data_IF_251534068941
#
_entry.id   IF_251534068941
#
_cell.length_a   1.000
_cell.length_b   1.000
_cell.length_c   1.000
_cell.angle_alpha   90.00
_cell.angle_beta   90.00
_cell.angle_gamma   90.00
#
_symmetry.space_group_name_H-M   'P 1'
#
loop_
_entity.id
_entity.type
_entity.pdbx_description
1 polymer ?
#
# COMPACT_ATOMS: atom_id res chain seq x y z
N UNK A 1 0.45 -10.82 20.74
CA UNK A 1 -0.77 -11.36 20.19
C UNK A 1 -0.47 -11.39 18.77
N UNK A 2 -1.03 -12.49 17.55
CA UNK A 2 -1.09 -12.23 16.70
C UNK A 2 -2.13 -10.89 16.38
N UNK A 3 -1.01 -9.84 15.54
CA UNK A 3 -1.67 -9.09 15.06
C UNK A 3 -2.71 -9.26 13.79
N UNK A 4 -4.07 -9.02 13.81
CA UNK A 4 -4.92 -9.72 12.99
C UNK A 4 -5.15 -8.59 12.07
N UNK A 5 -4.62 -9.10 10.41
CA UNK A 5 -5.62 -8.06 9.39
C UNK A 5 -6.76 -8.03 9.28
N UNK A 6 -7.96 -7.38 9.75
CA UNK A 6 -9.29 -6.55 9.18
C UNK A 6 -9.64 -6.73 7.94
N UNK A 7 -8.66 -6.52 7.00
CA UNK A 7 -8.94 -5.93 5.84
C UNK A 7 -8.75 -7.40 4.58
N UNK A 8 -7.95 -8.43 5.45
CA UNK A 8 -7.91 -9.30 4.59
C UNK A 8 -8.55 -10.76 5.29
N UNK A 9 -8.34 -10.71 6.36
CA UNK A 9 -9.26 -10.94 7.09
C UNK A 9 -8.21 -12.66 7.51
N UNK A 10 -6.75 -12.38 7.95
CA UNK A 10 -5.30 -13.05 7.54
C UNK A 10 -4.92 -12.45 8.94
N UNK A 11 -3.98 -13.35 9.47
CA UNK A 11 -2.91 -13.17 10.02
C UNK A 11 -1.90 -12.18 9.43
N UNK A 12 -1.28 -10.70 10.26
CA UNK A 12 -1.15 -10.07 9.60
C UNK A 12 1.02 -10.27 10.16
N UNK A 13 1.78 -10.18 8.86
CA UNK A 13 2.80 -10.37 9.51
C UNK A 13 3.84 -8.63 10.06
N UNK A 14 4.20 -9.19 11.06
CA UNK A 14 5.05 -7.75 11.64
C UNK A 14 6.44 -7.66 11.64
N UNK A 15 7.43 -7.17 11.54
CA UNK A 15 8.47 -6.90 11.81
C UNK A 15 9.14 -6.87 13.16
N UNK A 16 9.58 -7.59 13.97
CA UNK A 16 9.78 -7.70 15.02
C UNK A 16 11.72 -7.89 15.36
N UNK A 17 11.83 -7.29 16.37
CA UNK A 17 13.34 -7.70 17.07
C UNK A 17 13.78 -9.37 17.16
N UNK A 18 15.04 -9.52 16.64
CA UNK A 18 15.38 -10.80 17.34
C UNK A 18 14.87 -11.14 18.86
N UNK A 19 14.99 -10.56 19.45
CA UNK A 19 14.76 -10.56 20.75
C UNK A 19 13.43 -11.28 21.31
N UNK A 20 12.84 -10.53 21.03
CA UNK A 20 11.67 -10.40 20.90
C UNK A 20 10.77 -11.99 20.22
N UNK A 21 11.43 -11.68 18.66
CA UNK A 21 10.80 -13.56 18.23
C UNK A 21 11.52 -14.07 19.01
N UNK A 22 12.87 -14.63 19.37
CA UNK A 22 13.30 -15.83 20.86
C UNK A 22 12.53 -15.49 21.77
N UNK A 23 12.01 -14.89 22.53
CA UNK A 23 10.96 -14.82 23.70
C UNK A 23 9.60 -15.62 23.19
N UNK A 24 9.19 -15.35 21.78
CA UNK A 24 7.59 -15.32 21.45
C UNK A 24 8.12 -16.94 21.07
N UNK A 25 9.05 -17.52 20.42
CA UNK A 25 9.38 -19.02 19.72
C UNK A 25 9.71 -19.57 21.21
N UNK A 26 10.50 -19.94 21.89
CA UNK A 26 11.05 -20.13 23.01
C UNK A 26 9.82 -21.20 24.12
N UNK A 27 8.17 -20.47 23.80
CA UNK A 27 7.39 -20.59 24.58
C UNK A 27 6.73 -21.86 23.85
N UNK A 28 6.83 -22.04 22.54
CA UNK A 28 6.75 -23.04 21.75
C UNK A 28 7.16 -24.57 21.64
N UNK A 29 6.47 -25.44 22.52
CA UNK A 29 7.53 -26.57 22.48
C UNK A 29 7.10 -27.70 21.06
N UNK A 30 7.95 -28.22 20.71
CA UNK A 30 7.78 -28.67 19.30
C UNK A 30 7.83 -30.22 19.43
N UNK A 31 9.27 -30.82 19.88
CA UNK A 31 9.54 -31.90 19.72
C UNK A 31 10.22 -32.57 20.61
N UNK A 32 9.91 -33.58 21.56
CA UNK A 32 11.02 -34.48 22.44
C UNK A 32 12.26 -34.89 21.82
N UNK A 33 13.60 -35.15 22.23
CA UNK A 33 14.74 -35.73 21.59
C UNK A 33 15.77 -36.36 22.66
N UNK A 34 15.22 -37.58 23.00
CA UNK A 34 16.06 -38.02 24.18
C UNK A 34 15.32 -37.42 25.62
N UNK A 35 16.40 -36.61 26.24
CA UNK A 35 15.73 -36.03 27.48
C UNK A 35 15.44 -34.27 27.28
N UNK A 36 15.97 -34.15 26.02
CA UNK A 36 15.41 -32.22 25.51
C UNK A 36 14.22 -32.15 25.31
N UNK A 37 13.93 -31.48 25.03
CA UNK A 37 12.42 -30.67 24.51
C UNK A 37 13.16 -29.82 23.72
N UNK A 38 12.70 -29.62 22.57
CA UNK A 38 13.22 -28.30 22.01
C UNK A 38 12.00 -27.75 21.32
N UNK A 39 11.98 -26.03 21.31
CA UNK A 39 11.22 -25.19 20.87
C UNK A 39 11.17 -24.67 20.11
N UNK A 40 10.25 -24.13 19.31
CA UNK A 40 10.17 -23.77 18.30
C UNK A 40 11.49 -22.78 17.50
N UNK A 41 11.99 -21.88 18.72
CA UNK A 41 13.36 -21.26 18.25
C UNK A 41 14.68 -22.28 18.14
N UNK A 42 14.34 -23.16 18.85
CA UNK A 42 15.80 -24.28 18.38
C UNK A 42 15.72 -25.21 17.17
N UNK A 43 14.58 -25.15 16.56
CA UNK A 43 14.17 -25.48 14.85
C UNK A 43 14.41 -25.07 14.70
N UNK A 44 14.06 -23.55 14.08
CA UNK A 44 14.56 -22.12 13.18
C UNK A 44 15.93 -22.33 13.16
N UNK A 45 16.67 -22.00 14.48
CA UNK A 45 17.73 -22.31 14.23
C UNK A 45 18.63 -23.24 13.27
N UNK A 46 17.99 -24.69 13.58
CA UNK A 46 18.54 -25.20 12.88
C UNK A 46 17.95 -25.47 11.38
N UNK A 47 17.56 -25.18 11.22
CA UNK A 47 16.96 -24.67 9.38
C UNK A 47 16.92 -23.53 9.19
N UNK A 48 17.59 -22.39 9.28
CA UNK A 48 17.59 -21.09 9.26
C UNK A 48 17.60 -20.55 7.86
N UNK A 49 18.10 -21.35 7.44
CA UNK A 49 18.45 -21.43 5.73
C UNK A 49 16.89 -21.44 4.91
N UNK A 50 16.25 -22.36 5.29
CA UNK A 50 15.27 -22.81 5.01
C UNK A 50 13.90 -21.71 5.33
N UNK A 51 13.83 -21.14 6.26
CA UNK A 51 13.45 -20.10 7.03
C UNK A 51 13.79 -18.52 6.61
N UNK A 52 15.21 -18.44 5.58
CA UNK A 52 15.55 -16.74 5.58
C UNK A 52 15.01 -16.82 3.99
N UNK A 53 15.06 -15.50 4.06
CA UNK A 53 14.90 -15.25 2.84
C UNK A 53 15.87 -13.91 2.25
N UNK A 54 16.52 -13.20 1.65
CA UNK A 54 16.93 -12.79 0.88
C UNK A 54 16.68 -10.92 1.19
N UNK A 55 15.64 -11.09 1.38
CA UNK A 55 14.53 -10.13 2.09
C UNK A 55 13.23 -9.15 1.38
N UNK A 56 12.58 -8.86 2.02
CA UNK A 56 11.38 -7.79 1.68
C UNK A 56 11.15 -7.22 0.54
N UNK A 57 10.15 -7.60 -0.35
CA UNK A 57 9.90 -6.75 -1.37
C UNK A 57 8.45 -6.48 -1.27
N UNK A 58 7.55 -5.04 -1.87
CA UNK A 58 6.37 -4.81 -1.76
C UNK A 58 5.58 -6.10 -2.11
N UNK A 59 5.79 -6.64 -3.68
CA UNK A 59 5.55 -7.69 -4.48
C UNK A 59 6.70 -8.35 -5.32
N UNK A 60 6.16 -9.63 -5.08
CA UNK A 60 7.39 -10.71 -6.15
C UNK A 60 6.96 -12.07 -6.14
N UNK A 61 6.95 -12.98 -7.35
CA UNK A 61 6.75 -13.40 -7.58
C UNK A 61 7.97 -15.26 -7.01
N UNK A 62 9.25 -14.22 -6.79
CA UNK A 62 10.40 -15.08 -6.27
C UNK A 62 10.09 -15.60 -4.71
N UNK A 63 10.34 -17.10 -4.43
CA UNK A 63 10.67 -17.32 -3.48
C UNK A 63 11.88 -16.68 -2.60
N UNK A 64 12.66 -16.57 -2.95
CA UNK A 64 14.00 -16.36 -2.40
C UNK A 64 13.59 -14.56 -1.62
N UNK A 65 12.39 -13.83 -1.86
CA UNK A 65 11.78 -12.84 -1.19
C UNK A 65 10.55 -13.15 -0.45
N UNK A 66 10.16 -12.38 0.59
CA UNK A 66 8.74 -11.96 1.28
C UNK A 66 8.15 -11.16 0.22
N UNK A 67 7.05 -11.39 0.13
CA UNK A 67 6.10 -10.04 -0.53
C UNK A 67 5.20 -9.88 0.36
N UNK A 68 4.81 -8.56 1.09
CA UNK A 68 4.05 -8.10 1.55
C UNK A 68 2.82 -7.89 1.09
N UNK A 69 2.22 -7.63 -0.84
CA UNK A 69 1.24 -7.86 -1.10
C UNK A 69 0.82 -9.20 -1.51
N UNK A 70 0.24 -9.13 -0.87
CA UNK A 70 -0.83 -10.76 -0.43
C UNK A 70 -2.05 -11.17 -1.88
N UNK A 71 -2.34 -10.40 -2.40
CA UNK A 71 -3.84 -9.92 -3.33
C UNK A 71 -4.25 -8.51 -2.88
N UNK A 72 -5.48 -8.62 -3.67
CA UNK A 72 -6.45 -7.65 -3.22
C UNK A 72 -7.82 -8.00 -2.37
N UNK A 73 -8.33 -7.30 -1.78
CA UNK A 73 -9.87 -7.68 -1.32
C UNK A 73 -10.73 -8.21 -1.52
N UNK A 74 -11.04 -7.95 -3.12
CA UNK A 74 -11.68 -8.77 -3.66
C UNK A 74 -11.45 -9.48 -4.69
N UNK A 75 -12.32 -9.81 -5.28
CA UNK A 75 -11.71 -11.39 -6.76
C UNK A 75 -12.20 -10.68 -7.64
N UNK A 76 -11.59 -11.00 -8.96
CA UNK A 76 -11.93 -10.63 -10.14
C UNK A 76 -13.26 -11.59 -9.86
N UNK A 77 -14.19 -10.50 -10.94
CA UNK A 77 -15.61 -10.43 -11.40
C UNK A 77 -15.94 -10.64 -12.49
N UNK A 78 -17.11 -11.38 -13.28
CA UNK A 78 -17.32 -11.38 -14.74
C UNK A 78 -17.12 -9.48 -15.02
N UNK A 79 -17.18 -8.91 -15.83
CA UNK A 79 -17.20 -7.69 -16.23
C UNK A 79 -18.73 -6.92 -17.05
N UNK A 80 -19.52 -6.39 -16.57
CA UNK A 80 -21.29 -5.97 -16.28
C UNK A 80 -21.01 -4.50 -16.70
N UNK A 81 -21.21 -3.81 -18.04
CA UNK A 81 -21.40 -2.44 -17.70
C UNK A 81 -21.83 -1.98 -16.99
N UNK A 82 -23.46 -2.44 -17.04
CA UNK A 82 -24.47 -1.75 -16.34
C UNK A 82 -24.46 -1.21 -15.35
N UNK A 83 -23.30 -1.91 -14.37
CA UNK A 83 -23.33 -1.51 -12.68
C UNK A 83 -22.01 -0.63 -12.52
N UNK A 84 -21.05 -0.76 -13.71
CA UNK A 84 -19.97 0.33 -13.52
C UNK A 84 -20.14 1.98 -14.12
N UNK A 85 -21.54 1.63 -15.40
CA UNK A 85 -21.94 2.72 -16.10
C UNK A 85 -21.44 3.87 -15.40
N UNK A 86 -22.85 4.56 -14.47
CA UNK A 86 -22.36 5.20 -13.95
C UNK A 86 -21.46 6.09 -13.40
N UNK A 87 -20.56 5.08 -12.92
CA UNK A 87 -19.24 5.57 -12.60
C UNK A 87 -18.34 6.11 -13.95
N UNK A 88 -18.55 5.26 -14.72
CA UNK A 88 -17.74 5.56 -15.78
C UNK A 88 -18.14 6.97 -16.53
N UNK A 89 -19.37 7.14 -16.78
CA UNK A 89 -19.86 8.55 -16.89
C UNK A 89 -19.52 10.01 -15.58
N UNK A 90 -19.68 9.11 -14.42
CA UNK A 90 -18.90 10.05 -14.00
C UNK A 90 -17.35 10.49 -13.72
N UNK A 91 -16.62 10.09 -14.34
CA UNK A 91 -15.42 9.85 -14.56
C UNK A 91 -15.32 10.93 -16.09
N UNK A 92 -15.68 10.88 -16.81
CA UNK A 92 -15.88 11.25 -17.99
C UNK A 92 -16.30 12.79 -18.21
N UNK A 93 -17.79 12.60 -17.26
CA UNK A 93 -18.54 14.11 -17.65
C UNK A 93 -17.81 15.05 -16.26
N UNK A 94 -18.03 14.55 -15.04
CA UNK A 94 -17.27 15.20 -13.85
C UNK A 94 -15.97 15.89 -13.91
N UNK A 95 -14.88 14.34 -13.70
CA UNK A 95 -13.71 14.37 -13.53
C UNK A 95 -12.79 15.18 -14.78
N UNK A 96 -13.19 14.16 -16.39
CA UNK A 96 -12.67 14.94 -17.48
C UNK A 96 -13.18 16.21 -17.55
N UNK A 97 -14.56 16.52 -17.68
CA UNK A 97 -15.52 17.90 -18.42
C UNK A 97 -15.03 17.14 -19.63
N UNK A 98 -15.83 15.65 -20.07
CA UNK A 98 -16.13 15.53 -21.40
C UNK A 98 -14.61 15.49 -22.32
N UNK A 99 -13.65 15.23 -21.22
CA UNK A 99 -12.45 15.27 -22.31
C UNK A 99 -11.93 13.91 -22.46
N UNK A 100 -12.19 13.24 -23.82
CA UNK A 100 -12.15 12.03 -24.02
C UNK A 100 -10.39 11.27 -23.79
N UNK A 101 -9.50 12.52 -24.06
CA UNK A 101 -7.71 11.53 -24.01
C UNK A 101 -8.01 12.01 -22.15
N UNK A 102 -8.40 12.60 -21.95
CA UNK A 102 -7.82 12.84 -20.51
C UNK A 102 -8.56 11.42 -19.27
N UNK A 103 -10.15 11.14 -19.94
CA UNK A 103 -11.26 10.09 -19.76
C UNK A 103 -9.66 8.55 -20.18
N UNK A 104 -9.16 8.23 -21.58
CA UNK A 104 -8.55 7.29 -21.32
C UNK A 104 -7.16 7.09 -20.29
N UNK A 105 -6.93 8.48 -20.72
CA UNK A 105 -5.42 8.35 -19.68
C UNK A 105 -5.88 7.99 -18.15
N UNK A 106 -6.92 8.11 -17.18
CA UNK A 106 -7.02 7.96 -16.43
C UNK A 106 -7.65 6.74 -16.42
N UNK A 107 -8.41 5.63 -17.08
CA UNK A 107 -8.46 4.34 -16.90
C UNK A 107 -7.65 3.99 -17.51
N UNK A 108 -6.57 3.77 -18.28
CA UNK A 108 -5.70 3.78 -18.32
C UNK A 108 -4.22 3.60 -16.82
N UNK A 109 -4.47 4.80 -16.22
CA UNK A 109 -3.54 4.85 -14.82
C UNK A 109 -4.43 4.06 -13.95
N UNK A 110 -5.67 3.85 -14.19
CA UNK A 110 -6.75 3.12 -12.63
C UNK A 110 -5.97 1.55 -13.45
N UNK A 111 -6.26 0.97 -14.32
CA UNK A 111 -5.80 -0.51 -14.78
C UNK A 111 -4.28 -0.66 -14.43
N UNK A 112 -3.04 0.19 -14.40
CA UNK A 112 -2.20 -0.21 -14.44
C UNK A 112 -1.08 -0.06 -13.15
N UNK A 113 -1.85 0.38 -12.12
CA UNK A 113 -2.06 0.55 -10.52
C UNK A 113 -2.65 -1.06 -10.15
N UNK A 114 -4.00 -1.84 -10.43
CA UNK A 114 -4.84 -2.85 -10.50
C UNK A 114 -3.80 -3.85 -11.18
N UNK A 115 -3.80 -4.06 -11.87
CA UNK A 115 -2.81 -5.07 -12.99
C UNK A 115 -1.65 -5.28 -12.41
N UNK A 116 -0.73 -4.07 -12.26
CA UNK A 116 0.58 -4.59 -12.03
C UNK A 116 1.18 -4.18 -10.62
N UNK A 117 1.22 -5.22 -9.92
CA UNK A 117 1.29 -4.39 -8.22
C UNK A 117 2.58 -4.11 -7.71
N UNK A 118 3.75 -4.08 -8.59
CA UNK A 118 5.13 -3.73 -7.91
C UNK A 118 4.89 -1.99 -9.19
N UNK A 119 4.01 -2.09 -10.19
CA UNK A 119 4.34 -0.74 -11.25
C UNK A 119 4.31 0.22 -10.47
N UNK A 120 4.94 1.38 -10.55
CA UNK A 120 4.60 3.05 -10.11
C UNK A 120 4.02 3.55 -11.39
N UNK A 121 3.12 4.49 -11.03
CA UNK A 121 2.51 5.04 -12.55
C UNK A 121 3.72 6.39 -12.57
N UNK A 122 4.62 6.57 -11.64
CA UNK A 122 5.55 7.85 -12.17
C UNK A 122 4.88 9.32 -12.28
N UNK A 123 3.61 9.23 -11.84
CA UNK A 123 2.69 10.69 -12.16
C UNK A 123 1.69 10.76 -10.99
N UNK A 124 1.13 11.62 -10.76
CA UNK A 124 0.24 11.98 -9.87
C UNK A 124 -1.21 13.23 -10.28
N UNK A 125 -2.30 12.76 -9.84
CA UNK A 125 -3.17 13.21 -10.56
C UNK A 125 -3.70 14.30 -9.67
N UNK A 126 -4.10 15.57 -10.16
CA UNK A 126 -4.36 16.73 -9.76
C UNK A 126 -5.86 16.79 -9.98
N UNK A 127 -7.35 16.55 -8.98
CA UNK A 127 -8.19 16.82 -9.48
C UNK A 127 -8.47 18.07 -8.46
N UNK A 128 -8.81 19.16 -9.10
CA UNK A 128 -9.78 20.34 -9.05
C UNK A 128 -10.91 20.96 -9.43
N UNK A 129 -11.64 21.55 -8.33
CA UNK A 129 -13.54 21.70 -8.92
C UNK A 129 -13.78 22.12 -7.57
N UNK A 130 -15.38 22.38 -7.68
CA UNK A 130 -15.86 22.97 -6.61
C UNK A 130 -16.27 21.83 -5.82
N UNK A 131 -16.18 22.13 -4.55
CA UNK A 131 -17.41 21.25 -3.69
C UNK A 131 -17.83 20.81 -4.00
N UNK A 132 -18.34 19.48 -3.57
CA UNK A 132 -19.67 18.26 -3.93
C UNK A 132 -19.79 18.05 -4.75
N UNK A 133 -18.78 17.99 -5.79
CA UNK A 133 -18.85 17.42 -7.22
C UNK A 133 -18.65 15.78 -6.92
N UNK A 134 -18.10 14.98 -5.86
CA UNK A 134 -18.01 13.80 -5.92
C UNK A 134 -16.53 13.66 -6.01
N UNK A 135 -15.64 14.51 -6.34
CA UNK A 135 -14.11 13.64 -6.33
C UNK A 135 -13.81 13.23 -5.43
N UNK A 136 -14.34 12.94 -4.18
CA UNK A 136 -13.71 12.13 -3.28
C UNK A 136 -14.44 11.01 -3.11
N UNK A 137 -15.60 10.96 -2.97
CA UNK A 137 -16.66 9.52 -2.79
C UNK A 137 -17.00 9.03 -4.05
N UNK A 138 -17.00 9.44 -5.31
CA UNK A 138 -16.97 8.16 -6.67
C UNK A 138 -15.35 8.47 -7.11
N UNK A 139 -14.88 8.85 -6.95
CA UNK A 139 -13.29 8.89 -7.03
C UNK A 139 -12.10 8.31 -6.35
N UNK A 140 -11.48 9.02 -5.44
CA UNK A 140 -10.70 8.32 -4.56
C UNK A 140 -11.20 7.38 -4.19
N UNK A 141 -12.20 7.50 -3.14
CA UNK A 141 -12.97 6.53 -2.23
C UNK A 141 -12.95 5.17 -2.65
N UNK A 142 -13.83 5.01 -3.86
CA UNK A 142 -13.95 3.71 -4.24
C UNK A 142 -12.65 3.10 -5.05
N UNK A 143 -11.53 3.84 -5.18
CA UNK A 143 -10.17 3.10 -6.07
C UNK A 143 -9.56 3.00 -4.50
N UNK A 144 -9.76 3.69 -3.03
CA UNK A 144 -9.01 3.52 -2.10
C UNK A 144 -9.59 2.33 -1.81
N UNK A 145 -10.99 1.86 -1.69
CA UNK A 145 -11.64 0.74 -1.50
C UNK A 145 -10.96 -0.45 -1.98
N UNK A 146 -10.71 -0.13 -3.49
CA UNK A 146 -10.48 -1.22 -4.34
C UNK A 146 -8.75 -2.08 -4.01
N UNK A 147 -8.13 -0.95 -3.59
CA UNK A 147 -6.94 -0.95 -2.78
C UNK A 147 -6.73 -1.34 -1.11
N UNK A 148 -7.68 -1.66 -0.78
CA UNK A 148 -8.32 -1.30 0.68
C UNK A 148 -6.89 -2.34 1.28
N UNK A 149 -5.85 -1.67 2.29
CA UNK A 149 -5.02 -2.37 3.01
C UNK A 149 -3.96 -1.86 2.34
N UNK A 150 -3.40 -0.69 1.12
CA UNK A 150 -2.49 -0.83 0.29
C UNK A 150 -2.58 0.66 -0.25
N UNK A 151 -4.00 1.51 0.37
CA UNK A 151 -4.20 3.22 0.01
C UNK A 151 -4.34 3.69 1.21
N UNK A 152 -3.91 4.96 1.30
CA UNK A 152 -3.88 5.88 2.71
C UNK A 152 -5.25 7.21 1.68
N UNK A 153 -6.23 7.00 2.25
CA UNK A 153 -7.72 7.62 1.86
C UNK A 153 -7.47 8.99 2.14
N UNK A 154 -6.74 9.73 3.04
CA UNK A 154 -7.01 10.55 3.98
C UNK A 154 -5.36 11.18 4.26
N UNK A 155 -4.98 11.74 3.39
CA UNK A 155 -2.84 12.62 4.23
C UNK A 155 -3.42 14.12 3.71
N UNK A 156 -3.71 14.67 5.34
CA UNK A 156 -4.09 15.66 5.31
C UNK A 156 -2.61 16.84 5.53
N UNK A 157 -1.65 15.94 5.97
CA UNK A 157 0.03 16.50 6.56
C UNK A 157 0.87 16.07 5.46
N UNK A 158 1.56 17.28 4.89
CA UNK A 158 2.66 16.84 3.76
C UNK A 158 3.81 16.59 4.65
N UNK A 159 4.09 16.69 5.95
CA UNK A 159 5.24 16.01 6.67
C UNK A 159 4.94 14.76 6.86
N UNK A 160 3.86 14.57 6.96
CA UNK A 160 3.81 12.91 7.16
C UNK A 160 4.35 12.17 5.47
N UNK A 161 4.29 12.93 4.76
CA UNK A 161 4.63 12.14 3.22
C UNK A 161 6.37 12.59 3.19
N UNK A 162 6.35 14.04 3.72
CA UNK A 162 7.80 14.42 3.17
C UNK A 162 8.76 14.69 4.03
N UNK A 163 8.85 14.51 5.16
CA UNK A 163 8.89 14.46 7.03
C UNK A 163 9.66 13.50 7.27
N UNK A 164 10.37 13.42 8.27
CA UNK A 164 11.75 12.38 8.65
C UNK A 164 11.13 11.23 9.38
N UNK A 165 9.87 11.19 9.53
CA UNK A 165 9.11 10.12 9.98
C UNK A 165 7.59 9.93 9.03
N UNK A 166 8.56 9.01 7.89
CA UNK A 166 6.92 8.82 6.64
C UNK A 166 6.78 7.43 6.49
N UNK A 167 7.13 6.52 7.80
CA UNK A 167 6.47 5.32 7.85
C UNK A 167 5.03 5.21 7.22
N UNK A 168 3.97 6.20 7.06
CA UNK A 168 2.66 6.03 6.60
C UNK A 168 2.88 5.56 5.34
N UNK A 169 3.62 5.91 4.39
CA UNK A 169 3.97 6.03 2.83
C UNK A 169 4.47 4.47 2.55
N UNK A 170 5.05 3.79 3.38
CA UNK A 170 5.75 2.13 3.59
C UNK A 170 4.68 1.16 3.05
N UNK A 171 5.20 0.90 2.13
CA UNK A 171 4.16 0.06 1.53
C UNK A 171 2.59 -0.58 1.30
N UNK A 172 2.43 1.25 0.56
CA UNK A 172 1.25 2.01 -0.16
C UNK A 172 1.64 2.08 -1.21
N UNK A 173 0.01 1.79 -2.01
CA UNK A 173 0.17 2.06 -3.64
C UNK A 173 -0.33 3.29 -4.17
N UNK A 174 -1.31 3.66 -2.99
CA UNK A 174 -2.24 4.95 -3.60
C UNK A 174 -2.36 5.83 -2.05
N UNK A 175 -1.53 7.24 -2.20
CA UNK A 175 -1.80 7.90 -1.37
C UNK A 175 -2.74 9.15 -1.81
N UNK A 176 -3.76 9.07 -0.92
CA UNK A 176 -4.77 10.51 -1.21
C UNK A 176 -4.13 11.48 -0.44
N UNK A 177 -4.00 12.76 -0.91
CA UNK A 177 -3.74 13.81 -0.38
C UNK A 177 -4.94 14.69 -0.46
N UNK A 178 -5.43 14.76 1.01
CA UNK A 178 -6.90 15.71 0.85
C UNK A 178 -6.93 16.95 1.66
N UNK A 179 -7.35 18.09 0.82
CA UNK A 179 -7.13 19.16 1.19
C UNK A 179 -5.35 19.58 1.66
N UNK A 180 -4.53 19.52 0.63
CA UNK A 180 -3.78 20.29 1.07
C UNK A 180 -3.76 21.55 1.16
N UNK A 181 -4.10 22.30 2.52
CA UNK A 181 -3.82 23.45 3.08
C UNK A 181 -3.18 24.42 2.21
N UNK A 182 -3.67 25.36 1.76
CA UNK A 182 -3.18 26.24 0.87
C UNK A 182 -2.06 26.88 1.10
N UNK A 183 -0.84 26.17 0.97
CA UNK A 183 0.76 26.11 1.03
C UNK A 183 1.03 27.90 1.05
N UNK A 184 0.86 28.40 2.28
CA UNK A 184 0.87 30.09 2.29
C UNK A 184 2.34 29.89 1.93
N UNK A 185 2.21 30.97 0.97
CA UNK A 185 3.65 31.32 0.51
C UNK A 185 5.38 31.65 1.51
N UNK A 186 4.94 31.27 2.65
CA UNK A 186 6.04 30.94 3.36
C UNK A 186 7.07 29.64 3.69
N UNK A 187 6.12 28.61 3.24
CA UNK A 187 6.68 27.18 3.42
C UNK A 187 6.98 27.08 1.98
N UNK A 188 8.24 27.04 1.63
CA UNK A 188 8.72 26.64 0.29
C UNK A 188 8.31 24.77 0.42
N UNK A 189 6.90 24.37 -0.15
CA UNK A 189 6.69 22.69 -0.41
C UNK A 189 7.92 22.53 -0.86
N UNK A 190 8.65 21.50 -0.44
CA UNK A 190 9.93 20.60 -0.95
C UNK A 190 9.39 19.70 -2.28
N UNK A 191 9.21 20.69 -3.29
CA UNK A 191 8.53 19.73 -4.20
C UNK A 191 9.57 19.40 -4.91
N UNK A 192 10.66 19.05 -4.66
CA UNK A 192 11.93 18.25 -4.83
C UNK A 192 11.20 17.10 -4.30
N UNK A 193 11.18 16.95 -3.10
CA UNK A 193 10.75 15.68 -2.02
C UNK A 193 9.29 15.28 -2.99
N UNK A 194 8.76 15.83 -2.96
CA UNK A 194 7.27 15.40 -3.95
C UNK A 194 7.61 14.78 -5.15
N UNK A 195 7.97 15.10 -6.13
CA UNK A 195 8.81 14.74 -7.55
C UNK A 195 9.62 13.11 -7.18
N UNK A 196 10.69 13.35 -6.47
CA UNK A 196 10.82 12.41 -5.88
C UNK A 196 10.08 10.76 -5.32
N UNK A 197 9.22 11.49 -4.35
CA UNK A 197 8.22 10.43 -4.23
C UNK A 197 7.63 10.31 -5.20
N UNK A 198 7.21 10.63 -6.37
CA UNK A 198 6.37 10.41 -7.34
C UNK A 198 7.38 9.40 -8.57
N UNK A 199 8.71 9.74 -8.57
CA UNK A 199 9.61 8.98 -9.95
C UNK A 199 10.20 8.40 -8.88
N UNK A 200 11.24 8.48 -8.06
CA UNK A 200 12.20 7.32 -7.51
C UNK A 200 11.70 6.01 -6.97
N UNK A 201 12.61 5.17 -7.97
CA UNK A 201 12.42 3.84 -7.64
C UNK A 201 12.52 3.02 -6.42
N UNK A 202 13.54 3.88 -4.85
CA UNK A 202 13.80 3.42 -3.94
C UNK A 202 13.26 4.68 -3.16
N UNK A 203 12.84 4.95 -2.50
CA UNK A 203 12.97 5.85 -1.10
C UNK A 203 13.28 5.18 0.39
N UNK A 204 13.72 6.24 1.14
CA UNK A 204 14.02 6.19 2.59
C UNK A 204 12.82 6.30 3.68
N UNK A 205 12.38 4.76 4.31
CA UNK A 205 11.72 5.18 4.95
C UNK A 205 12.18 4.94 6.58
N UNK A 206 11.77 6.04 7.53
CA UNK A 206 12.25 6.59 8.56
C UNK A 206 10.96 5.92 9.34
N UNK A 207 10.98 5.36 10.77
CA UNK A 207 10.00 4.73 11.65
C UNK A 207 10.52 5.53 12.64
N UNK A 208 9.55 5.84 13.80
CA UNK A 208 9.59 6.76 15.26
C UNK A 208 9.89 5.76 16.01
#
# INVERSE_FOLDING_TARGET
MKEWDVVFNKPRATIVSEQECRQKLKKIKVVQVGMKMLDAWDILLSKLEDFSVRGIKFYTPSPNFYSIFTGYKYEQVEWKENIIEAWLDHVKEIICNGNEKVYEYILCWFANILQYPSAKNETALIIIGKQGTGKNTFFTDILCKLLEGYSNPNMTNLENICGKFNSSIENMKLIVCNELQSIDTTKVLNSDALKSLITDKVGVVERK
#
